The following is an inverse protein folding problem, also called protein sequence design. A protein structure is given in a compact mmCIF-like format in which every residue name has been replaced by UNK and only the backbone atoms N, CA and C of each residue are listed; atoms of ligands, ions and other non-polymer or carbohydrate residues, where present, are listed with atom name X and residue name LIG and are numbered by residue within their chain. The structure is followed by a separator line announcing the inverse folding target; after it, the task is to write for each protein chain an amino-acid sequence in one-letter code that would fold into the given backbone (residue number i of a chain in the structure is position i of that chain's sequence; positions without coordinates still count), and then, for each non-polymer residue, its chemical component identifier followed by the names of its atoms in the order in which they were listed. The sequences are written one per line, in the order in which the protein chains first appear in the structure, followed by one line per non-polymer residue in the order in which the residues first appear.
data_IF_242735631510
#
_entry.id   IF_242735631510
#
_cell.length_a   1.000
_cell.length_b   1.000
_cell.length_c   1.000
_cell.angle_alpha   90.00
_cell.angle_beta   90.00
_cell.angle_gamma   90.00
#
_symmetry.space_group_name_H-M   'P 1'
#
loop_
_entity.id
_entity.type
_entity.pdbx_description
1 polymer ?
#
# COMPACT_ATOMS: atom_id res chain seq x y z
N UNK A 1 9.13 -16.74 20.00
CA UNK A 1 8.72 -16.15 21.10
C UNK A 1 9.29 -15.37 22.15
N UNK A 2 10.68 -15.89 22.93
CA UNK A 2 11.30 -15.31 23.51
C UNK A 2 11.53 -14.01 23.02
N UNK A 3 12.68 -13.61 22.02
CA UNK A 3 12.27 -12.49 21.63
C UNK A 3 11.53 -11.31 21.46
N UNK A 4 10.29 -12.13 20.99
CA UNK A 4 8.84 -11.13 20.79
C UNK A 4 8.67 -11.18 22.22
N UNK A 5 8.93 -11.46 23.24
CA UNK A 5 7.89 -11.52 24.67
C UNK A 5 8.98 -10.13 25.38
N UNK A 6 10.48 -10.71 24.87
CA UNK A 6 11.25 -9.85 25.68
C UNK A 6 11.59 -8.05 25.11
N UNK A 7 11.27 -7.98 23.48
CA UNK A 7 10.77 -6.79 22.92
C UNK A 7 9.73 -6.14 23.14
N UNK A 8 8.61 -6.93 23.29
CA UNK A 8 7.16 -6.23 23.50
C UNK A 8 6.68 -6.66 25.25
N UNK A 9 8.27 -6.52 25.97
CA UNK A 9 8.28 -6.43 27.43
C UNK A 9 7.00 -7.33 28.27
N UNK A 10 6.40 -8.19 27.62
CA UNK A 10 5.33 -9.43 28.20
C UNK A 10 6.07 -10.32 28.61
N UNK A 11 5.67 -11.17 29.87
CA UNK A 11 5.66 -12.36 29.90
C UNK A 11 5.49 -13.69 28.34
N UNK A 12 6.44 -14.67 28.18
CA UNK A 12 6.38 -15.50 27.15
C UNK A 12 5.50 -16.38 27.56
N UNK A 13 4.79 -16.64 28.79
CA UNK A 13 3.77 -17.48 29.17
C UNK A 13 2.20 -16.73 28.90
N UNK A 14 2.11 -15.21 28.95
CA UNK A 14 0.92 -14.37 28.28
C UNK A 14 1.33 -14.38 26.87
N UNK A 15 2.16 -14.37 26.17
CA UNK A 15 2.61 -14.71 24.46
C UNK A 15 2.18 -16.30 24.38
N UNK A 16 2.12 -17.09 24.64
CA UNK A 16 1.49 -18.46 24.28
C UNK A 16 0.32 -18.11 24.94
N UNK A 17 -0.45 -17.78 25.69
CA UNK A 17 -2.03 -17.94 26.04
C UNK A 17 -2.65 -17.00 25.22
N UNK A 18 -1.99 -16.03 23.73
CA UNK A 18 -2.82 -15.31 23.22
C UNK A 18 -2.30 -15.94 21.67
N UNK A 19 -1.24 -16.88 21.57
CA UNK A 19 -0.80 -16.83 20.19
C UNK A 19 0.02 -18.09 20.50
N UNK A 20 -0.20 -18.89 20.15
CA UNK A 20 0.21 -20.81 20.36
C UNK A 20 1.43 -20.95 19.73
N UNK A 21 1.80 -20.22 19.01
CA UNK A 21 3.51 -20.56 17.95
C UNK A 21 3.61 -19.27 17.33
N UNK A 22 4.94 -19.04 16.67
CA UNK A 22 4.99 -17.88 16.15
C UNK A 22 4.44 -17.48 14.83
N UNK A 23 4.16 -18.41 13.98
CA UNK A 23 3.14 -18.69 13.35
C UNK A 23 1.43 -17.60 12.92
N UNK A 24 0.89 -17.73 14.11
CA UNK A 24 -0.02 -17.22 14.68
C UNK A 24 0.36 -15.75 15.37
N UNK A 25 1.52 -15.31 15.51
CA UNK A 25 1.98 -14.10 15.82
C UNK A 25 1.81 -13.46 14.48
N UNK A 26 2.65 -14.09 13.22
CA UNK A 26 3.15 -13.78 11.86
C UNK A 26 1.53 -13.44 10.97
N UNK A 27 0.44 -14.09 11.65
CA UNK A 27 -0.83 -14.37 11.02
C UNK A 27 -1.83 -12.85 11.44
N UNK A 28 -1.81 -13.34 12.99
CA UNK A 28 -2.12 -11.78 13.63
C UNK A 28 -2.09 -10.19 13.44
N UNK A 29 -0.29 -10.56 12.80
CA UNK A 29 0.55 -9.50 12.35
C UNK A 29 -0.31 -8.89 10.83
N UNK A 30 -0.14 -10.33 9.74
CA UNK A 30 -0.68 -10.06 8.45
C UNK A 30 -2.11 -9.17 8.49
N UNK A 31 -2.89 -9.80 9.14
CA UNK A 31 -4.50 -9.39 9.78
C UNK A 31 -4.35 -7.92 9.56
N UNK A 32 -3.77 -7.63 10.68
CA UNK A 32 -3.65 -6.37 11.23
C UNK A 32 -3.46 -5.34 9.50
N UNK A 33 -2.17 -5.49 8.85
CA UNK A 33 -1.94 -5.19 7.80
C UNK A 33 -2.96 -4.82 6.63
N UNK A 34 -3.76 -6.06 6.41
CA UNK A 34 -4.63 -6.22 5.09
C UNK A 34 -6.23 -5.63 5.89
N UNK A 35 -6.19 -5.76 6.88
CA UNK A 35 -7.28 -4.83 7.88
C UNK A 35 -6.92 -3.19 7.88
N UNK A 36 -5.69 -2.79 7.98
CA UNK A 36 -5.38 -1.50 7.52
C UNK A 36 -5.41 -0.94 5.97
N UNK A 37 -5.00 -1.97 4.83
CA UNK A 37 -4.71 -1.76 3.53
C UNK A 37 -6.19 -1.21 3.27
N UNK A 38 -6.98 -2.27 3.98
CA UNK A 38 -8.78 -2.12 3.36
C UNK A 38 -9.50 -0.66 3.89
N UNK A 39 -9.23 -0.18 5.09
CA UNK A 39 -9.62 1.14 5.65
C UNK A 39 -8.95 2.11 4.73
N UNK A 40 -7.59 2.05 4.02
CA UNK A 40 -7.42 3.27 3.43
C UNK A 40 -8.11 2.80 1.48
N UNK A 41 -8.20 1.94 1.36
CA UNK A 41 -8.66 1.75 0.09
C UNK A 41 -10.65 2.14 0.44
N UNK A 42 -11.23 1.81 1.39
CA UNK A 42 -12.56 2.35 1.53
C UNK A 42 -12.50 4.01 1.77
N UNK A 43 -11.47 4.53 2.28
CA UNK A 43 -10.85 5.93 2.20
C UNK A 43 -11.31 6.44 0.59
N UNK A 44 -10.34 5.85 -0.20
CA UNK A 44 -9.92 6.11 -1.27
C UNK A 44 -11.21 6.40 -2.30
N UNK A 45 -11.85 5.17 -2.14
CA UNK A 45 -13.49 4.71 -2.73
C UNK A 45 -14.70 5.37 -2.68
N UNK A 46 -14.13 6.49 -1.17
CA UNK A 46 -15.48 7.84 -1.00
C UNK A 46 -15.17 8.73 -2.22
N UNK A 47 -14.45 9.16 -2.49
CA UNK A 47 -14.03 9.96 -4.03
C UNK A 47 -14.70 9.81 -4.59
N UNK A 48 -15.17 10.78 -5.46
CA UNK A 48 -16.75 10.45 -5.99
C UNK A 48 -15.90 10.74 -7.74
N UNK A 49 -16.74 10.51 -8.79
CA UNK A 49 -15.99 10.28 -10.14
C UNK A 49 -15.63 11.89 -10.65
N UNK A 50 -17.07 12.62 -9.86
CA UNK A 50 -16.76 14.62 -10.29
C UNK A 50 -15.29 14.58 -9.40
N UNK A 51 -15.33 14.39 -8.29
CA UNK A 51 -14.08 14.66 -7.53
C UNK A 51 -12.97 14.41 -7.74
N UNK A 52 -12.90 12.85 -8.94
CA UNK A 52 -11.90 12.39 -9.37
C UNK A 52 -11.54 13.36 -10.60
N UNK A 53 -12.20 13.95 -11.34
CA UNK A 53 -12.21 14.72 -12.65
C UNK A 53 -11.89 16.04 -11.98
N UNK A 54 -12.26 16.76 -11.32
CA UNK A 54 -11.95 18.55 -10.99
C UNK A 54 -10.89 18.27 -10.00
N UNK A 55 -10.18 17.57 -9.61
CA UNK A 55 -9.00 17.68 -8.60
C UNK A 55 -7.57 17.85 -9.11
N UNK A 56 -6.88 18.56 -8.97
CA UNK A 56 -5.88 18.49 -9.78
C UNK A 56 -4.71 16.97 -9.84
N UNK A 57 -3.47 17.32 -10.51
CA UNK A 57 -2.63 15.84 -10.36
C UNK A 57 -2.17 15.62 -9.16
N UNK A 58 -1.80 16.88 -8.45
CA UNK A 58 -0.93 17.02 -7.27
C UNK A 58 -1.90 16.05 -6.34
N UNK A 59 -3.35 16.78 -6.36
CA UNK A 59 -4.35 16.25 -5.35
C UNK A 59 -4.94 14.43 -5.04
N UNK A 60 -4.72 14.67 -6.75
CA UNK A 60 -4.78 13.09 -6.88
C UNK A 60 -4.07 12.03 -6.47
N UNK A 61 -2.52 12.21 -6.39
CA UNK A 61 -1.60 12.12 -6.18
C UNK A 61 -1.79 11.96 -4.42
N UNK A 62 -2.09 12.61 -3.82
CA UNK A 62 -2.07 12.80 -2.45
C UNK A 62 -3.82 11.81 -1.80
N UNK A 63 -4.46 11.84 -2.99
CA UNK A 63 -5.87 10.88 -2.80
C UNK A 63 -5.71 9.30 -2.87
N UNK A 64 -4.65 9.33 -3.77
CA UNK A 64 -5.04 8.00 -4.68
C UNK A 64 -3.52 7.00 -4.25
N UNK A 65 -2.39 7.34 -3.90
CA UNK A 65 -0.99 7.12 -4.20
C UNK A 65 -0.67 7.50 -2.37
N UNK A 66 -0.48 8.41 -2.00
CA UNK A 66 0.14 8.60 -0.92
C UNK A 66 -0.64 8.11 0.80
N UNK A 67 -1.82 7.70 0.42
CA UNK A 67 -2.25 6.78 1.72
C UNK A 67 -1.24 5.54 1.95
N UNK A 68 -1.29 4.61 1.20
CA UNK A 68 -0.56 3.73 0.52
C UNK A 68 0.89 3.74 0.96
N UNK A 69 1.54 4.89 0.70
CA UNK A 69 2.84 4.96 0.96
C UNK A 69 3.11 5.14 2.25
N UNK A 70 2.31 6.08 2.58
CA UNK A 70 2.64 6.62 4.29
C UNK A 70 2.52 5.33 5.01
N UNK A 71 1.65 4.91 4.71
CA UNK A 71 1.58 3.47 5.93
C UNK A 71 2.58 2.16 5.69
N UNK A 72 3.24 2.17 4.12
CA UNK A 72 3.87 1.28 3.84
C UNK A 72 5.52 1.68 4.44
N UNK A 73 5.71 3.03 4.34
CA UNK A 73 6.67 3.30 5.24
C UNK A 73 6.66 3.39 6.53
N UNK A 74 5.42 3.70 7.52
CA UNK A 74 5.26 3.58 9.12
C UNK A 74 5.29 2.09 9.17
N UNK A 75 5.46 0.88 8.21
CA UNK A 75 5.30 -0.18 8.29
C UNK A 75 5.74 -1.11 7.68
N UNK A 76 7.12 -1.02 7.76
CA UNK A 76 7.71 -2.25 6.69
C UNK A 76 8.23 -3.16 6.78
N UNK A 77 7.80 -3.86 7.50
CA UNK A 77 7.40 -5.30 8.18
C UNK A 77 6.23 -5.38 7.54
N UNK A 78 5.09 -4.86 6.81
CA UNK A 78 4.11 -4.96 5.62
C UNK A 78 4.58 -5.45 4.42
N UNK A 79 5.15 -5.22 3.76
CA UNK A 79 6.81 -5.48 2.66
C UNK A 79 7.17 -6.70 2.68
N UNK A 80 7.80 -7.19 4.19
CA UNK A 80 8.50 -8.29 4.18
C UNK A 80 7.24 -9.50 4.24
N UNK A 81 5.96 -8.93 4.70
CA UNK A 81 5.35 -10.10 4.96
C UNK A 81 4.63 -10.50 3.79
N UNK A 82 4.75 -9.85 2.59
CA UNK A 82 3.77 -9.78 1.23
C UNK A 82 4.09 -11.13 0.91
N UNK A 83 5.89 -11.58 0.92
CA UNK A 83 6.17 -12.41 -0.09
C UNK A 83 5.53 -14.02 -0.09
N UNK A 84 5.10 -14.49 1.01
CA UNK A 84 4.38 -15.84 1.30
C UNK A 84 3.55 -15.71 0.65
N UNK A 85 2.79 -16.39 -0.30
CA UNK A 85 1.98 -16.68 -1.44
C UNK A 85 1.54 -17.77 -0.43
N UNK A 86 1.78 -19.08 0.07
CA UNK A 86 0.90 -19.78 0.41
C UNK A 86 0.26 -19.09 1.86
N UNK A 87 0.15 -18.27 2.13
CA UNK A 87 -0.36 -17.35 3.32
C UNK A 87 -0.57 -16.34 3.26
N UNK A 88 -0.94 -15.98 2.60
CA UNK A 88 -1.81 -14.99 1.02
C UNK A 88 -3.29 -15.49 0.81
N UNK A 89 -3.20 -16.81 0.81
CA UNK A 89 -4.19 -17.36 0.49
C UNK A 89 -5.12 -18.09 1.39
N UNK A 90 -4.24 -18.25 2.83
CA UNK A 90 -5.21 -18.30 3.82
C UNK A 90 -5.89 -17.70 4.47
N UNK A 91 -5.61 -16.05 4.09
CA UNK A 91 -6.05 -14.84 4.83
C UNK A 91 -6.59 -13.89 4.28
N UNK A 92 -7.33 -14.08 3.34
CA UNK A 92 -8.01 -13.13 2.32
C UNK A 92 -7.04 -12.54 1.28
N UNK A 93 -5.70 -12.55 1.44
CA UNK A 93 -4.99 -11.55 0.64
C UNK A 93 -5.49 -11.66 -1.17
N UNK A 94 -6.07 -12.53 -1.80
CA UNK A 94 -6.27 -12.74 -3.24
C UNK A 94 -7.30 -11.38 -3.11
N UNK A 95 -8.00 -11.36 -2.45
CA UNK A 95 -9.45 -10.39 -2.69
C UNK A 95 -9.19 -8.81 -1.95
N UNK A 96 -7.87 -9.07 -0.98
CA UNK A 96 -7.46 -7.38 -1.16
C UNK A 96 -6.35 -6.99 -2.16
N UNK A 97 -5.83 -8.04 -2.90
CA UNK A 97 -5.23 -7.37 -4.06
C UNK A 97 -6.22 -7.19 -5.65
N UNK A 98 -7.60 -7.92 -5.38
CA UNK A 98 -8.12 -7.29 -6.01
C UNK A 98 -8.87 -6.16 -6.02
N UNK A 99 -9.08 -6.01 -4.85
CA UNK A 99 -9.73 -4.88 -4.59
C UNK A 99 -9.03 -3.33 -3.98
N UNK A 100 -7.50 -3.96 -4.16
CA UNK A 100 -6.62 -2.41 -4.00
C UNK A 100 -6.67 -2.38 -6.20
N UNK A 101 -6.60 -3.19 -6.46
CA UNK A 101 -6.62 -3.33 -8.18
C UNK A 101 -8.21 -2.42 -9.14
N UNK A 102 -9.09 -3.27 -8.16
CA UNK A 102 -10.15 -2.25 -8.22
C UNK A 102 -10.38 -1.03 -8.14
N UNK A 103 -9.69 -0.37 -6.95
CA UNK A 103 -10.02 0.87 -6.34
C UNK A 103 -9.10 1.51 -7.40
N UNK A 104 -7.68 1.32 -7.47
CA UNK A 104 -7.13 1.96 -8.25
C UNK A 104 -7.62 2.15 -9.43
N UNK A 105 -7.85 1.23 -10.69
CA UNK A 105 -8.76 0.93 -11.91
C UNK A 105 -9.97 2.16 -11.90
N UNK A 106 -10.76 2.27 -10.97
CA UNK A 106 -11.57 3.26 -10.94
C UNK A 106 -11.44 4.58 -11.05
N UNK A 107 -10.10 4.78 -10.26
CA UNK A 107 -9.75 6.34 -10.44
C UNK A 107 -8.92 6.63 -11.54
N UNK A 108 -8.27 5.76 -12.01
CA UNK A 108 -7.60 5.58 -13.75
C UNK A 108 -8.21 5.98 -14.69
N UNK A 109 -9.83 4.88 -14.36
CA UNK A 109 -10.51 5.21 -15.86
C UNK A 109 -11.18 6.23 -15.92
N UNK A 110 -11.60 7.15 -14.53
CA UNK A 110 -12.39 7.83 -14.46
C UNK A 110 -11.98 9.45 -14.85
N UNK A 111 -10.18 9.42 -14.54
CA UNK A 111 -9.64 9.83 -15.05
C UNK A 111 -8.40 10.07 -16.62
N UNK A 112 -8.71 9.04 -17.20
CA UNK A 112 -8.37 8.77 -18.20
C UNK A 112 -9.13 7.85 -19.19
N UNK A 113 -10.12 8.01 -19.46
CA UNK A 113 -10.96 7.46 -20.63
C UNK A 113 -11.33 6.93 -21.39
N UNK A 114 -10.02 7.47 -21.55
CA UNK A 114 -9.30 7.11 -23.70
C UNK A 114 -8.43 5.84 -23.36
N UNK A 115 -8.15 5.77 -22.67
CA UNK A 115 -7.13 4.41 -22.35
C UNK A 115 -8.06 3.47 -22.61
N UNK A 116 -7.48 2.22 -23.11
CA UNK A 116 -7.95 0.53 -22.96
C UNK A 116 -8.07 0.12 -22.09
N UNK A 117 -8.38 -1.52 -21.38
CA UNK A 117 -8.05 -2.12 -19.75
C UNK A 117 -6.82 -2.38 -19.91
N UNK A 118 -6.01 -2.93 -21.32
CA UNK A 118 -4.66 -2.99 -21.10
C UNK A 118 -3.72 -2.28 -20.54
N UNK A 119 -3.93 -1.19 -21.15
CA UNK A 119 -2.88 0.06 -20.83
C UNK A 119 -3.35 0.77 -19.39
N UNK A 120 -4.93 0.71 -18.81
CA UNK A 120 -4.58 1.11 -17.80
C UNK A 120 -4.27 0.25 -16.40
N UNK A 121 -4.28 -1.30 -16.61
CA UNK A 121 -3.91 -1.99 -16.24
C UNK A 121 -2.56 -1.88 -15.65
N UNK A 122 -1.57 -1.94 -16.66
CA UNK A 122 -0.24 -1.24 -16.62
C UNK A 122 -0.06 0.03 -16.01
N UNK A 123 -0.56 0.97 -15.67
CA UNK A 123 -0.92 1.94 -14.94
C UNK A 123 -1.04 1.70 -13.72
N UNK A 124 -2.20 1.19 -13.10
CA UNK A 124 -2.45 0.51 -11.92
C UNK A 124 -1.31 -0.19 -11.24
N UNK A 125 -0.66 -1.17 -12.03
CA UNK A 125 0.43 -1.92 -11.71
C UNK A 125 2.00 -0.96 -11.40
N UNK A 126 2.42 -0.15 -12.11
CA UNK A 126 3.35 0.61 -11.96
C UNK A 126 3.04 1.67 -11.03
N UNK A 127 1.65 2.39 -10.91
CA UNK A 127 1.49 3.34 -9.22
C UNK A 127 1.64 2.38 -8.43
N UNK A 128 1.16 1.10 -8.22
CA UNK A 128 1.39 0.45 -7.15
C UNK A 128 3.03 -0.18 -6.89
N UNK A 129 3.73 -0.56 -7.89
CA UNK A 129 4.80 -0.99 -7.86
C UNK A 129 6.38 -0.48 -7.57
N UNK A 130 5.96 1.17 -8.40
CA UNK A 130 6.98 2.23 -8.29
C UNK A 130 7.19 2.66 -6.72
N UNK A 131 6.28 2.86 -5.42
CA UNK A 131 6.68 3.52 -3.89
C UNK A 131 7.18 2.70 -3.51
N UNK A 132 6.12 0.60 -4.00
CA UNK A 132 7.08 -0.33 -2.86
C UNK A 132 8.27 -0.48 -3.28
N UNK A 133 9.19 -0.15 -4.75
CA UNK A 133 10.70 -0.29 -4.61
C UNK A 133 11.38 1.08 -4.14
N UNK A 134 10.88 2.18 -4.30
CA UNK A 134 11.55 3.56 -3.86
C UNK A 134 11.13 3.24 -2.16
N UNK A 135 10.25 2.91 -1.48
CA UNK A 135 10.65 2.44 -0.07
C UNK A 135 11.57 1.46 0.47
N UNK A 136 11.60 0.52 -0.67
CA UNK A 136 12.89 -0.59 -0.10
C UNK A 136 14.13 0.43 -0.35
N UNK A 137 14.27 0.76 -1.05
CA UNK A 137 16.06 1.75 -0.98
C UNK A 137 16.08 2.43 0.06
N UNK A 138 15.08 2.85 0.86
CA UNK A 138 14.56 4.02 2.07
C UNK A 138 15.29 2.41 3.05
N UNK A 139 14.87 1.89 2.91
CA UNK A 139 15.51 0.64 4.04
C UNK A 139 16.95 0.64 4.71
N UNK A 140 17.69 1.07 3.68
CA UNK A 140 18.83 0.83 3.20
C UNK A 140 19.66 2.28 3.06
N UNK A 141 18.57 3.24 3.25
CA UNK A 141 18.90 4.81 3.34
C UNK A 141 17.87 5.25 4.56
N UNK A 142 18.04 5.27 5.71
CA UNK A 142 17.52 5.73 6.85
C UNK A 142 17.41 6.78 6.70
N UNK A 143 18.61 7.66 6.53
CA UNK A 143 18.84 9.36 6.57
C UNK A 143 17.93 10.28 5.37
N UNK A 144 18.00 9.05 4.19
CA UNK A 144 16.90 9.62 3.00
C UNK A 144 15.38 9.84 3.08
N UNK A 145 14.96 9.30 3.92
CA UNK A 145 13.87 8.61 3.89
C UNK A 145 13.09 9.56 3.90
N UNK A 146 12.53 10.54 4.51
CA UNK A 146 11.83 11.56 4.69
C UNK A 146 11.65 12.32 3.32
N UNK A 147 12.89 12.68 2.49
CA UNK A 147 12.96 13.43 1.54
C UNK A 147 12.89 12.45 0.31
N UNK A 148 12.45 11.37 0.15
CA UNK A 148 11.70 10.87 -0.49
C UNK A 148 10.40 10.42 -0.57
N UNK A 149 10.20 10.05 0.74
CA UNK A 149 8.64 10.09 0.98
C UNK A 149 7.78 11.55 0.67
N UNK A 150 8.48 12.73 1.09
CA UNK A 150 7.93 14.13 0.72
C UNK A 150 7.99 15.01 -0.48
N UNK A 151 8.95 14.46 -0.79
CA UNK A 151 9.40 15.14 -2.04
C UNK A 151 9.50 14.46 -3.64
N UNK A 152 10.44 13.38 -3.33
CA UNK A 152 10.82 12.53 -4.45
C UNK A 152 9.47 11.50 -4.89
N UNK A 153 8.96 11.06 -3.92
CA UNK A 153 7.54 9.63 -4.41
C UNK A 153 6.29 10.80 -5.09
N UNK A 154 6.16 12.14 -4.83
CA UNK A 154 4.95 12.81 -4.91
C UNK A 154 5.62 13.24 -6.21
N UNK A 155 6.42 13.91 -6.31
CA UNK A 155 7.37 14.47 -7.75
C UNK A 155 7.17 13.42 -8.79
N UNK A 156 7.45 12.22 -8.68
CA UNK A 156 7.21 11.04 -9.61
C UNK A 156 6.08 10.77 -10.15
N UNK A 157 4.65 10.80 -9.24
CA UNK A 157 4.05 10.61 -9.47
C UNK A 157 2.82 11.60 -9.85
N UNK A 158 3.36 12.78 -9.69
CA UNK A 158 2.87 13.69 -10.38
C UNK A 158 2.89 13.81 -11.58
N UNK A 159 4.92 13.77 -11.84
CA UNK A 159 5.04 14.55 -13.24
C UNK A 159 4.56 12.99 -14.29
N UNK A 160 4.39 11.58 -13.77
CA UNK A 160 3.93 10.30 -14.22
C UNK A 160 2.78 10.60 -15.01
N UNK A 161 1.63 11.40 -13.43
CA UNK A 161 -0.04 11.08 -14.41
C UNK A 161 0.08 12.21 -14.88
N UNK A 162 0.59 13.83 -14.92
CA UNK A 162 1.00 14.48 -15.84
C UNK A 162 1.43 13.93 -17.38
N UNK A 163 1.85 13.03 -17.36
CA UNK A 163 2.92 12.36 -19.39
C UNK A 163 1.13 11.61 -19.33
N UNK A 164 0.81 10.82 -18.52
CA UNK A 164 -0.43 10.14 -18.80
C UNK A 164 -1.40 11.08 -19.46
N UNK A 165 -2.12 12.19 -18.81
CA UNK A 165 -3.17 12.86 -19.61
C UNK A 165 -2.54 14.08 -20.09
N UNK A 166 -1.58 13.86 -20.93
CA UNK A 166 -1.09 14.83 -22.24
C UNK A 166 -1.42 14.02 -23.58
N UNK A 167 -1.44 13.02 -23.53
CA UNK A 167 -1.93 12.61 -24.83
C UNK A 167 -3.64 12.67 -25.28
#
# INVERSE_FOLDING_TARGET
MNLIAKESGTAIGSLYHFFPNKEAVLGALRLRHVQAINDLMQVIRRVSAEDWITISTEEMVQKLTMPLVEYLAQNPDCLVSADNEKEREKNGAPELVDDIFQTYDFALRTRMPDYDEAQRRRHVMATLGLPIGLLQICQDHPDARDDFIKIEIPRVFTSYFNALMRK
#
